data_IF_266728494117
#
_entry.id   IF_266728494117
#
_cell.length_a   1.000
_cell.length_b   1.000
_cell.length_c   1.000
_cell.angle_alpha   90.00
_cell.angle_beta   90.00
_cell.angle_gamma   90.00
#
_symmetry.space_group_name_H-M   'P 1'
#
loop_
_entity.id
_entity.type
_entity.pdbx_description
1 polymer ?
#
# COMPACT_ATOMS: atom_id res chain seq x y z
N UNK A 1 -5.82 -26.36 12.64
CA UNK A 1 -4.65 -26.78 12.22
C UNK A 1 -3.95 -27.56 12.19
N UNK A 2 -3.57 -28.80 12.44
CA UNK A 2 -3.25 -30.25 12.31
C UNK A 2 -3.95 -30.58 10.96
N UNK A 3 -5.14 -30.61 10.97
CA UNK A 3 -5.74 -31.22 9.65
C UNK A 3 -4.72 -30.76 8.44
N UNK A 4 -5.34 -28.67 8.41
CA UNK A 4 -5.21 -28.30 7.57
C UNK A 4 -3.83 -28.57 6.53
N UNK A 5 -2.76 -28.49 7.56
CA UNK A 5 -1.44 -28.76 7.23
C UNK A 5 -0.63 -29.63 6.99
N UNK A 6 -1.36 -31.46 7.36
CA UNK A 6 -1.75 -32.67 6.81
C UNK A 6 -2.03 -32.91 5.22
N UNK A 7 -2.96 -32.09 5.36
CA UNK A 7 -3.69 -32.00 3.57
C UNK A 7 -2.88 -31.32 2.89
N UNK A 8 -2.20 -29.88 3.44
CA UNK A 8 -1.17 -29.77 2.00
C UNK A 8 0.31 -30.39 2.15
N UNK A 9 0.68 -30.29 2.95
CA UNK A 9 1.52 -31.88 2.76
C UNK A 9 1.42 -32.99 1.97
N UNK A 10 -0.07 -33.61 2.26
CA UNK A 10 -0.20 -34.73 0.93
C UNK A 10 -0.49 -33.75 -0.13
N UNK A 11 -0.98 -32.60 -0.35
CA UNK A 11 -1.48 -31.82 -1.78
C UNK A 11 -0.35 -31.75 -2.48
N UNK A 12 1.19 -31.23 -1.71
CA UNK A 12 2.38 -31.22 -1.97
C UNK A 12 2.92 -32.45 -2.88
N UNK A 13 3.25 -33.68 -1.80
CA UNK A 13 2.65 -34.80 -2.07
C UNK A 13 2.54 -35.49 -3.70
N UNK A 14 1.15 -34.88 -3.55
CA UNK A 14 0.35 -35.13 -4.82
C UNK A 14 0.58 -34.45 -5.90
N UNK A 15 0.91 -33.15 -6.51
CA UNK A 15 1.38 -32.39 -7.25
C UNK A 15 3.18 -32.63 -7.00
N UNK A 16 3.75 -33.33 -6.75
CA UNK A 16 4.70 -33.84 -6.82
C UNK A 16 5.53 -35.40 -7.04
N UNK A 17 4.89 -36.26 -7.65
CA UNK A 17 5.19 -37.61 -7.08
C UNK A 17 6.95 -37.80 -7.35
N UNK A 18 7.25 -38.83 -5.87
CA UNK A 18 8.36 -38.90 -5.46
C UNK A 18 9.53 -39.39 -6.57
N UNK A 19 9.08 -39.57 -7.93
CA UNK A 19 9.66 -39.64 -9.12
C UNK A 19 10.26 -38.56 -9.25
N UNK A 20 10.64 -37.24 -8.75
CA UNK A 20 10.63 -36.20 -9.45
C UNK A 20 12.23 -35.60 -8.56
N UNK A 21 12.56 -36.18 -7.63
CA UNK A 21 13.94 -36.52 -6.83
C UNK A 21 15.05 -37.06 -7.96
N UNK A 22 15.48 -36.51 -8.66
CA UNK A 22 16.65 -37.19 -8.85
C UNK A 22 17.47 -37.82 -7.90
N UNK A 23 17.41 -39.58 -7.69
CA UNK A 23 18.28 -39.96 -7.33
C UNK A 23 19.73 -39.48 -7.00
N UNK A 24 20.34 -39.15 -5.95
CA UNK A 24 21.73 -38.67 -6.06
C UNK A 24 22.88 -39.97 -6.23
N UNK A 25 23.29 -40.11 -6.88
CA UNK A 25 23.97 -41.64 -7.07
C UNK A 25 25.53 -40.91 -6.40
N UNK A 26 25.59 -41.26 -5.28
CA UNK A 26 27.01 -41.26 -4.95
C UNK A 26 28.14 -41.33 -6.00
N UNK A 27 29.08 -40.64 -6.19
CA UNK A 27 30.10 -40.59 -7.21
C UNK A 27 31.04 -41.00 -6.13
N UNK A 28 31.47 -42.70 -6.46
CA UNK A 28 32.77 -43.04 -5.86
C UNK A 28 33.88 -42.13 -7.43
N UNK A 29 34.77 -41.72 -6.30
CA UNK A 29 36.29 -41.77 -7.35
C UNK A 29 36.87 -42.27 -7.69
N UNK A 30 36.65 -43.11 -9.19
CA UNK A 30 38.15 -43.83 -9.68
C UNK A 30 38.75 -43.09 -10.80
N UNK A 31 39.57 -43.01 -10.68
CA UNK A 31 40.70 -42.30 -11.51
C UNK A 31 41.36 -42.83 -12.40
N UNK A 32 40.98 -42.71 -14.26
CA UNK A 32 41.87 -42.77 -15.21
C UNK A 32 41.32 -42.68 -16.41
N UNK A 33 42.09 -42.05 -17.05
CA UNK A 33 42.03 -41.84 -18.64
C UNK A 33 41.34 -41.03 -19.72
N UNK A 34 41.77 -39.48 -19.90
CA UNK A 34 41.33 -38.74 -20.35
C UNK A 34 40.99 -38.35 -21.68
N UNK A 35 40.51 -39.84 -22.87
CA UNK A 35 40.05 -39.51 -23.92
C UNK A 35 37.93 -40.04 -24.38
N UNK A 36 37.96 -40.78 -23.01
CA UNK A 36 36.29 -40.67 -22.63
C UNK A 36 35.79 -39.85 -22.43
N UNK A 37 36.42 -39.03 -21.50
CA UNK A 37 35.46 -37.65 -21.66
C UNK A 37 34.77 -37.00 -21.78
N UNK A 38 35.17 -36.82 -22.95
CA UNK A 38 34.45 -35.73 -23.86
C UNK A 38 33.39 -36.24 -24.64
N UNK A 39 33.05 -37.96 -24.77
CA UNK A 39 32.43 -38.53 -25.62
C UNK A 39 31.15 -38.99 -24.51
N UNK A 40 31.57 -39.31 -23.11
CA UNK A 40 30.47 -39.42 -21.85
C UNK A 40 30.20 -38.00 -21.69
N UNK A 41 30.64 -36.38 -21.72
CA UNK A 41 30.15 -35.83 -21.10
C UNK A 41 29.27 -35.50 -22.21
N UNK A 42 29.58 -35.59 -23.71
CA UNK A 42 28.18 -35.04 -24.67
C UNK A 42 27.40 -35.87 -24.73
N UNK A 43 27.52 -37.28 -23.95
CA UNK A 43 26.52 -38.44 -24.33
C UNK A 43 25.45 -38.22 -22.83
N UNK A 44 26.38 -37.46 -21.71
CA UNK A 44 25.28 -37.02 -20.18
C UNK A 44 24.80 -36.17 -20.91
N UNK A 45 25.53 -34.91 -21.40
CA UNK A 45 24.47 -33.38 -22.01
C UNK A 45 23.06 -34.07 -22.97
N UNK A 46 23.82 -34.87 -23.92
CA UNK A 46 22.58 -35.79 -25.06
C UNK A 46 21.60 -36.30 -24.27
N UNK A 47 21.60 -36.80 -22.66
CA UNK A 47 20.66 -37.85 -22.15
C UNK A 47 20.43 -36.97 -21.25
N UNK A 48 20.82 -35.79 -20.55
CA UNK A 48 20.41 -35.11 -19.56
C UNK A 48 19.27 -33.69 -20.33
N UNK A 49 19.91 -33.20 -21.51
CA UNK A 49 18.96 -33.08 -22.37
C UNK A 49 17.53 -33.81 -22.64
N UNK A 50 17.97 -35.13 -23.30
CA UNK A 50 16.53 -35.81 -23.64
C UNK A 50 15.70 -36.36 -22.10
N UNK A 51 15.89 -36.39 -21.11
CA UNK A 51 15.68 -36.23 -19.84
C UNK A 51 14.90 -35.17 -19.72
N UNK A 52 14.60 -33.91 -20.01
CA UNK A 52 13.71 -32.92 -19.76
C UNK A 52 12.68 -32.54 -21.45
N UNK A 53 12.86 -33.89 -22.26
CA UNK A 53 11.48 -33.48 -23.20
C UNK A 53 9.97 -33.95 -22.08
N UNK A 54 9.70 -32.82 -21.65
CA UNK A 54 8.41 -32.51 -21.29
C UNK A 54 7.41 -33.65 -22.18
N UNK A 55 6.98 -34.70 -22.28
CA UNK A 55 6.53 -35.70 -23.12
C UNK A 55 4.69 -35.34 -22.99
N UNK A 56 4.66 -35.21 -24.30
CA UNK A 56 2.88 -34.59 -24.23
C UNK A 56 1.76 -35.61 -23.29
N UNK A 57 1.96 -36.39 -22.85
CA UNK A 57 1.60 -37.41 -21.78
C UNK A 57 1.45 -37.00 -20.84
N UNK A 58 2.84 -36.47 -20.69
CA UNK A 58 2.97 -35.83 -18.86
C UNK A 58 2.73 -34.34 -19.23
N UNK A 59 2.21 -33.68 -19.85
CA UNK A 59 2.13 -32.66 -20.26
C UNK A 59 0.52 -32.98 -19.74
N UNK A 60 -0.20 -33.18 -20.23
CA UNK A 60 -1.77 -34.17 -20.63
C UNK A 60 -2.19 -34.18 -18.84
N UNK A 61 -1.49 -34.79 -18.35
CA UNK A 61 -1.53 -35.41 -17.31
C UNK A 61 -1.39 -34.06 -15.85
N UNK A 62 -0.41 -33.24 -16.16
CA UNK A 62 -0.12 -32.68 -15.20
C UNK A 62 -0.77 -31.09 -15.08
N UNK A 63 -1.20 -30.81 -16.78
CA UNK A 63 -2.16 -29.66 -16.90
C UNK A 63 -3.51 -30.07 -17.24
N UNK A 64 -4.72 -31.63 -16.55
CA UNK A 64 -5.69 -31.83 -16.37
C UNK A 64 -5.67 -31.88 -14.82
N UNK A 65 -4.54 -32.31 -14.19
CA UNK A 65 -4.85 -31.87 -12.69
C UNK A 65 -4.59 -30.79 -12.43
N UNK A 66 -4.07 -29.57 -12.56
CA UNK A 66 -3.68 -28.53 -12.64
C UNK A 66 -5.18 -27.60 -12.81
N UNK A 67 -6.03 -28.08 -13.85
CA UNK A 67 -7.35 -27.77 -14.52
C UNK A 67 -8.06 -28.12 -13.03
N UNK A 68 -8.15 -28.93 -12.78
CA UNK A 68 -9.09 -29.85 -11.21
C UNK A 68 -9.06 -28.82 -10.52
N UNK A 69 -7.29 -28.23 -9.93
CA UNK A 69 -7.02 -27.66 -8.48
C UNK A 69 -7.59 -26.27 -9.08
N UNK A 70 -6.95 -25.64 -9.80
CA UNK A 70 -7.72 -24.53 -10.31
C UNK A 70 -9.00 -23.86 -10.06
N UNK A 71 -9.88 -25.24 -10.71
CA UNK A 71 -11.40 -25.46 -10.79
C UNK A 71 -12.19 -25.04 -9.10
N UNK A 72 -11.15 -26.18 -8.58
CA UNK A 72 -11.98 -26.59 -7.19
C UNK A 72 -11.60 -24.86 -6.40
N UNK A 73 -10.16 -24.94 -6.76
CA UNK A 73 -9.40 -23.41 -5.01
C UNK A 73 -10.90 -22.03 -5.84
N UNK A 74 -11.00 -22.39 -7.41
CA UNK A 74 -11.82 -20.84 -7.87
C UNK A 74 -13.27 -20.86 -7.29
N UNK A 75 -13.42 -21.95 -7.48
CA UNK A 75 -15.04 -22.89 -6.56
C UNK A 75 -15.08 -22.22 -4.96
N UNK A 76 -14.10 -22.73 -4.29
CA UNK A 76 -13.78 -22.32 -2.95
C UNK A 76 -13.89 -20.78 -2.53
N UNK A 77 -12.95 -20.07 -3.20
CA UNK A 77 -12.27 -18.71 -3.15
C UNK A 77 -13.66 -17.74 -4.04
N UNK A 78 -14.25 -18.35 -4.43
CA UNK A 78 -15.88 -17.77 -4.64
C UNK A 78 -16.68 -17.44 -3.81
N UNK A 79 -16.75 -19.07 -3.12
CA UNK A 79 -17.63 -19.36 -1.88
C UNK A 79 -17.03 -18.49 -0.79
N UNK A 80 -16.12 -18.40 -0.71
CA UNK A 80 -15.24 -17.43 1.11
C UNK A 80 -15.49 -15.93 0.22
N UNK A 81 -15.17 -15.28 -0.84
CA UNK A 81 -15.61 -14.16 -1.16
C UNK A 81 -16.97 -13.62 -0.87
N UNK A 82 -17.74 -14.54 -1.11
CA UNK A 82 -19.91 -14.21 -0.99
C UNK A 82 -19.92 -14.37 0.32
N UNK A 83 -18.92 -14.91 1.66
CA UNK A 83 -19.12 -15.11 2.73
C UNK A 83 -19.04 -14.16 3.55
N UNK A 84 -17.92 -13.39 2.96
CA UNK A 84 -17.51 -12.34 3.48
C UNK A 84 -18.40 -11.10 3.54
N UNK A 85 -19.19 -11.20 2.88
CA UNK A 85 -20.46 -9.86 2.81
C UNK A 85 -21.39 -10.71 3.73
N UNK A 86 -21.45 -11.43 4.23
CA UNK A 86 -22.38 -12.04 5.45
C UNK A 86 -21.99 -11.83 6.38
N UNK A 87 -20.65 -11.65 6.73
CA UNK A 87 -20.20 -11.28 8.12
C UNK A 87 -20.48 -9.77 8.63
N UNK A 88 -20.87 -9.40 7.76
CA UNK A 88 -20.93 -7.83 7.91
C UNK A 88 -22.42 -7.39 8.37
N UNK A 89 -22.86 -7.74 9.49
CA UNK A 89 -23.48 -7.56 10.52
C UNK A 89 -24.65 -6.02 10.63
N UNK A 90 -26.13 -6.11 10.67
CA UNK A 90 -27.18 -5.04 10.73
C UNK A 90 -26.45 -4.21 11.80
N UNK A 91 -25.75 -2.90 10.93
CA UNK A 91 -25.20 -1.94 12.02
C UNK A 91 -26.44 -0.65 11.62
N UNK A 92 -26.84 0.19 12.47
CA UNK A 92 -27.87 1.14 12.67
C UNK A 92 -26.96 2.52 12.09
N UNK A 93 -25.61 2.14 12.13
CA UNK A 93 -24.75 3.13 11.17
C UNK A 93 -24.43 3.42 9.78
N UNK A 94 -24.55 2.28 8.88
CA UNK A 94 -25.16 2.45 7.94
C UNK A 94 -25.90 3.80 7.01
N UNK A 95 -25.73 4.12 6.23
CA UNK A 95 -26.22 5.79 5.56
C UNK A 95 -25.93 6.94 6.39
N UNK A 96 -25.12 6.88 7.54
CA UNK A 96 -24.43 8.25 8.06
C UNK A 96 -23.20 8.20 7.67
N UNK A 97 -22.38 9.43 7.39
CA UNK A 97 -21.34 10.13 6.75
C UNK A 97 -20.80 10.06 8.15
N UNK A 98 -19.55 9.85 8.41
CA UNK A 98 -18.49 9.53 9.56
C UNK A 98 -17.29 10.69 9.06
N UNK A 99 -17.24 11.73 9.93
CA UNK A 99 -16.14 12.92 10.05
C UNK A 99 -14.65 12.53 9.99
N UNK A 100 -13.57 12.27 9.18
CA UNK A 100 -12.65 11.67 9.42
C UNK A 100 -11.39 12.73 9.66
N UNK A 101 -10.32 12.31 10.45
CA UNK A 101 -9.07 13.24 10.64
C UNK A 101 -8.81 13.08 9.18
N UNK A 102 -7.38 13.99 9.32
CA UNK A 102 -7.53 14.23 7.73
C UNK A 102 -6.28 12.79 7.21
N UNK A 103 -5.78 12.78 8.31
CA UNK A 103 -4.45 11.16 8.32
C UNK A 103 -5.67 9.57 8.31
N UNK A 104 -6.83 9.67 8.74
CA UNK A 104 -7.61 8.56 8.61
C UNK A 104 -8.24 8.41 7.28
N UNK A 105 -8.69 9.88 6.93
CA UNK A 105 -9.33 9.76 5.51
C UNK A 105 -8.28 9.77 4.33
N UNK A 106 -7.08 9.79 4.47
CA UNK A 106 -5.69 10.32 3.77
C UNK A 106 -6.01 8.35 3.94
N UNK A 107 -5.20 7.72 4.63
CA UNK A 107 -5.29 6.07 5.12
C UNK A 107 -6.63 5.48 4.60
N UNK A 108 -7.94 5.78 4.38
CA UNK A 108 -9.09 5.29 3.89
C UNK A 108 -8.80 5.28 2.48
N UNK A 109 -8.40 6.17 1.75
CA UNK A 109 -8.38 6.20 0.62
C UNK A 109 -7.27 5.79 -0.43
N UNK A 110 -6.07 6.21 0.47
CA UNK A 110 -4.82 5.96 0.00
C UNK A 110 -4.11 4.59 0.26
N UNK A 111 -4.92 4.40 1.58
CA UNK A 111 -3.40 3.13 2.65
C UNK A 111 -2.54 3.59 2.83
N UNK A 112 -1.50 3.26 3.67
CA UNK A 112 -0.31 3.91 4.03
C UNK A 112 1.26 3.85 3.34
N UNK A 113 0.65 4.26 2.08
CA UNK A 113 2.01 4.25 1.23
C UNK A 113 2.44 5.82 0.99
N UNK A 114 1.74 6.77 1.51
CA UNK A 114 2.73 8.35 1.77
C UNK A 114 2.11 8.49 2.96
N UNK A 115 2.81 8.05 4.04
CA UNK A 115 2.92 8.73 5.62
C UNK A 115 3.39 10.11 6.05
N UNK A 116 4.75 10.54 4.48
CA UNK A 116 4.33 11.65 5.10
C UNK A 116 3.37 13.12 4.21
N UNK A 117 2.44 12.38 3.77
CA UNK A 117 1.13 13.51 3.75
C UNK A 117 0.15 13.13 4.80
N UNK A 118 0.43 12.35 5.30
CA UNK A 118 -0.61 12.13 6.42
C UNK A 118 -0.04 13.10 7.90
N UNK A 119 0.99 12.95 7.77
CA UNK A 119 2.10 13.99 8.60
C UNK A 119 2.15 15.63 8.52
N UNK A 120 1.97 15.82 7.34
CA UNK A 120 1.98 17.26 6.79
C UNK A 120 0.15 17.75 6.96
N UNK A 121 -0.72 16.86 6.32
CA UNK A 121 -1.97 16.89 6.77
C UNK A 121 -2.98 17.21 8.42
N UNK A 122 -2.03 16.54 8.93
CA UNK A 122 -2.68 16.40 10.40
C UNK A 122 -1.70 17.54 10.98
N UNK A 123 -0.88 17.87 10.78
CA UNK A 123 -0.32 19.59 11.02
C UNK A 123 -0.78 20.79 11.13
N UNK A 124 -1.03 20.54 9.30
CA UNK A 124 -1.80 22.06 8.99
C UNK A 124 -3.46 22.02 9.32
N UNK A 125 -3.94 20.95 9.88
CA UNK A 125 -5.12 21.13 10.51
C UNK A 125 -4.83 20.97 12.08
N UNK A 126 -3.99 20.65 12.90
CA UNK A 126 -3.56 21.82 14.03
C UNK A 126 -3.41 23.25 13.77
N UNK A 127 -2.67 23.69 12.72
CA UNK A 127 -2.70 25.21 12.85
C UNK A 127 -4.00 25.60 12.18
N UNK A 128 -5.35 25.22 11.86
CA UNK A 128 -6.56 25.55 11.07
C UNK A 128 -6.97 25.67 12.67
N UNK A 129 -6.73 24.34 13.49
CA UNK A 129 -7.79 24.79 14.46
C UNK A 129 -7.03 25.57 15.55
N UNK A 130 -6.27 26.59 15.40
CA UNK A 130 -5.35 26.73 16.81
C UNK A 130 -4.82 26.15 17.71
N UNK A 131 -3.89 25.04 17.18
CA UNK A 131 -3.91 24.32 18.74
C UNK A 131 -2.18 24.40 18.84
N UNK A 132 -1.83 24.95 17.64
CA UNK A 132 -0.28 25.23 16.84
C UNK A 132 -0.23 26.72 16.32
N UNK A 133 0.69 27.28 15.84
CA UNK A 133 1.15 28.74 15.53
C UNK A 133 2.40 27.98 14.36
N UNK A 134 2.80 28.70 13.74
CA UNK A 134 3.45 28.62 12.70
C UNK A 134 4.77 29.58 12.20
N UNK A 135 6.16 29.75 12.42
CA UNK A 135 6.47 30.81 11.44
C UNK A 135 7.88 30.05 10.84
N UNK A 136 8.51 30.89 9.78
CA UNK A 136 9.23 30.54 8.69
C UNK A 136 10.88 31.16 8.68
N UNK A 137 11.85 30.52 9.11
CA UNK A 137 13.04 30.74 8.85
C UNK A 137 13.87 30.24 7.40
N UNK A 138 14.37 31.08 6.84
CA UNK A 138 15.54 30.94 5.62
C UNK A 138 16.74 30.64 6.30
N UNK A 139 17.15 29.83 5.92
CA UNK A 139 18.90 29.70 6.05
C UNK A 139 19.62 28.20 5.03
N UNK A 140 21.16 28.71 4.67
CA UNK A 140 21.76 28.12 4.36
C UNK A 140 22.24 27.02 4.22
N UNK A 141 22.11 25.89 3.55
CA UNK A 141 22.84 24.63 3.80
C UNK A 141 24.24 24.37 3.58
N UNK A 142 24.68 23.23 4.51
CA UNK A 142 26.26 23.13 4.46
C UNK A 142 26.64 22.77 2.07
N UNK A 143 25.63 22.96 1.34
CA UNK A 143 26.02 23.28 0.24
C UNK A 143 25.84 24.66 -0.22
N UNK A 144 25.57 25.45 -0.07
CA UNK A 144 25.25 26.85 -0.32
C UNK A 144 23.81 26.88 -0.92
N UNK A 145 23.04 25.95 -0.79
CA UNK A 145 21.81 26.49 -1.10
C UNK A 145 20.79 26.91 0.00
N UNK A 146 19.91 28.11 -0.55
CA UNK A 146 18.62 28.34 0.03
C UNK A 146 17.85 26.82 0.26
N UNK A 147 17.44 27.10 2.03
CA UNK A 147 16.77 26.31 2.97
C UNK A 147 15.59 26.88 3.50
N UNK A 148 14.35 26.04 3.47
CA UNK A 148 13.27 26.86 3.92
C UNK A 148 12.75 25.94 5.78
N UNK A 149 13.30 26.85 6.79
CA UNK A 149 12.89 25.94 7.95
C UNK A 149 11.81 26.04 8.74
N UNK A 150 10.60 25.13 8.46
CA UNK A 150 9.19 25.99 9.38
C UNK A 150 9.02 25.58 11.03
N UNK A 151 8.93 26.19 11.36
CA UNK A 151 8.93 26.25 12.86
C UNK A 151 7.15 26.57 13.37
N UNK A 152 7.23 25.54 14.58
CA UNK A 152 5.85 25.33 15.54
C UNK A 152 5.62 25.12 16.57
N UNK A 153 4.71 26.31 17.11
CA UNK A 153 4.63 25.99 18.53
C UNK A 153 3.37 26.16 18.98
N UNK A 154 2.64 25.34 20.42
CA UNK A 154 2.04 25.57 20.91
C UNK A 154 1.04 26.50 21.34
N UNK A 155 0.24 26.74 20.70
CA UNK A 155 -0.88 27.99 21.22
C UNK A 155 -2.00 27.50 21.75
N UNK A 156 -2.50 26.47 21.70
CA UNK A 156 -3.80 26.22 22.07
C UNK A 156 -3.87 24.84 22.71
N UNK A 157 -5.18 24.62 23.68
CA UNK A 157 -5.41 23.38 23.70
C UNK A 157 -5.46 22.08 23.00
N UNK A 158 -4.86 21.04 23.48
CA UNK A 158 -4.85 19.68 22.55
C UNK A 158 -5.99 18.66 22.75
N UNK A 159 -6.82 19.41 24.02
CA UNK A 159 -7.99 18.37 24.18
C UNK A 159 -8.84 17.43 23.55
N UNK A 160 -9.11 18.24 22.25
CA UNK A 160 -9.71 17.88 20.94
C UNK A 160 -8.96 16.55 19.97
N UNK A 161 -8.04 16.38 20.10
CA UNK A 161 -6.74 15.93 19.81
C UNK A 161 -7.14 14.38 19.96
N UNK A 162 -7.52 13.58 18.58
CA UNK A 162 -7.77 11.42 18.54
C UNK A 162 -6.58 11.11 19.15
N UNK A 163 -6.37 9.69 19.39
CA UNK A 163 -5.50 8.81 19.91
C UNK A 163 -4.17 8.94 18.88
N UNK A 164 -4.39 8.88 18.10
CA UNK A 164 -3.61 8.97 17.05
C UNK A 164 -2.75 10.48 16.46
N UNK A 165 -3.90 11.60 16.63
CA UNK A 165 -3.07 12.32 16.60
C UNK A 165 -2.29 13.28 18.25
N UNK A 166 -2.79 13.04 19.22
CA UNK A 166 -2.08 13.11 20.71
C UNK A 166 -0.70 12.64 20.42
N UNK A 167 -0.92 10.96 20.17
CA UNK A 167 0.57 10.41 19.58
C UNK A 167 1.61 11.08 18.91
N UNK A 168 1.54 11.62 18.02
CA UNK A 168 1.77 12.66 16.60
C UNK A 168 2.21 13.95 17.48
N UNK A 169 1.40 14.49 17.94
CA UNK A 169 1.75 15.39 18.90
C UNK A 169 2.96 15.83 19.76
N UNK A 170 2.42 14.61 20.67
CA UNK A 170 3.99 13.82 21.84
C UNK A 170 5.08 14.04 21.15
N UNK A 171 4.80 13.42 20.09
CA UNK A 171 6.30 12.52 19.37
C UNK A 171 6.87 14.22 18.53
N UNK A 172 6.29 14.77 18.07
CA UNK A 172 6.50 15.88 17.41
C UNK A 172 7.53 16.86 18.04
N UNK A 173 7.05 17.22 19.31
CA UNK A 173 7.43 18.11 20.11
C UNK A 173 8.02 17.61 21.15
N UNK A 174 8.64 16.40 21.63
CA UNK A 174 9.12 15.35 22.05
C UNK A 174 10.98 15.68 20.90
N UNK A 175 10.98 15.59 19.92
CA UNK A 175 12.24 16.37 18.98
C UNK A 175 12.91 17.93 19.40
N UNK A 176 11.81 18.51 19.98
CA UNK A 176 11.90 19.58 20.11
C UNK A 176 12.40 20.26 21.46
N UNK A 177 12.01 21.22 21.70
CA UNK A 177 12.30 22.12 23.08
C UNK A 177 10.75 21.48 24.15
N UNK A 178 10.01 20.56 23.78
CA UNK A 178 8.30 20.39 24.07
C UNK A 178 7.44 21.38 24.19
N UNK A 179 8.11 22.59 23.43
CA UNK A 179 7.04 24.03 23.88
C UNK A 179 6.52 24.27 22.12
N UNK A 180 8.29 23.84 20.82
CA UNK A 180 8.17 23.73 19.60
C UNK A 180 8.88 22.94 18.97
N UNK A 181 8.71 22.50 17.48
CA UNK A 181 9.48 21.74 16.90
C UNK A 181 9.54 22.71 15.56
N UNK A 182 10.79 22.10 14.58
CA UNK A 182 10.99 22.32 13.44
C UNK A 182 11.05 21.24 12.41
N UNK A 183 10.92 21.33 11.32
CA UNK A 183 11.39 21.07 10.22
C UNK A 183 13.34 20.25 10.02
N UNK A 184 13.74 21.33 10.68
CA UNK A 184 15.29 21.22 10.89
C UNK A 184 15.71 19.90 11.76
N UNK A 185 14.62 20.35 12.83
CA UNK A 185 15.37 19.57 13.68
C UNK A 185 14.48 17.97 13.60
N UNK A 186 13.41 17.85 13.18
CA UNK A 186 12.44 16.64 12.26
C UNK A 186 13.88 15.81 11.88
N UNK A 187 14.43 16.51 10.39
CA UNK A 187 15.55 15.85 9.62
C UNK A 187 17.07 15.61 10.32
N UNK A 188 17.27 16.40 11.74
CA UNK A 188 18.18 16.33 12.67
C UNK A 188 17.90 14.79 12.88
N UNK A 189 16.91 14.96 13.90
CA UNK A 189 16.38 13.31 14.72
C UNK A 189 16.29 12.28 13.33
N UNK A 190 15.93 12.38 12.37
CA UNK A 190 15.65 11.07 11.59
C UNK A 190 17.32 10.94 11.09
N UNK A 191 18.69 11.66 11.40
CA UNK A 191 19.69 11.30 10.50
C UNK A 191 20.61 10.70 11.80
N UNK A 192 20.06 10.98 13.33
CA UNK A 192 21.04 10.67 14.28
C UNK A 192 20.65 9.71 14.84
N UNK A 193 18.76 9.72 14.70
CA UNK A 193 18.18 8.58 14.78
C UNK A 193 17.08 7.23 14.19
N UNK A 194 17.73 7.13 13.05
CA UNK A 194 16.81 6.93 12.52
C UNK A 194 15.73 5.26 12.32
N UNK A 195 16.13 4.67 13.45
CA UNK A 195 15.41 3.27 13.30
C UNK A 195 14.47 4.06 14.64
N UNK A 196 14.51 5.11 15.79
CA UNK A 196 13.49 5.15 16.44
C UNK A 196 12.78 6.57 15.93
N UNK A 197 13.07 6.94 15.16
CA UNK A 197 12.66 7.78 14.43
C UNK A 197 11.23 7.23 13.55
N UNK A 198 11.78 5.89 12.45
CA UNK A 198 11.23 5.47 11.97
C UNK A 198 10.17 4.62 12.57
N UNK A 199 10.42 3.86 13.77
CA UNK A 199 9.87 2.84 14.70
C UNK A 199 8.84 4.16 14.97
N UNK A 200 8.50 5.09 15.43
CA UNK A 200 7.58 6.30 16.02
C UNK A 200 6.45 6.66 14.76
N UNK A 201 6.86 6.73 14.09
CA UNK A 201 6.23 7.52 12.59
C UNK A 201 5.39 5.93 12.16
N UNK A 202 6.25 4.58 12.47
CA UNK A 202 5.34 3.27 12.19
C UNK A 202 3.98 3.18 13.34
N UNK A 203 3.99 3.53 14.72
CA UNK A 203 3.37 3.59 15.57
C UNK A 203 2.14 4.41 15.44
N UNK A 204 2.58 5.83 14.75
CA UNK A 204 2.04 6.62 14.70
C UNK A 204 0.50 6.16 13.43
N UNK A 205 1.04 4.97 12.40
CA UNK A 205 0.39 5.03 10.94
C UNK A 205 -0.64 3.50 11.39
N UNK A 206 0.09 2.96 13.07
CA UNK A 206 -0.76 1.63 13.41
C UNK A 206 -2.02 2.32 14.30
N UNK A 207 -1.68 3.52 14.59
CA UNK A 207 -2.72 3.53 15.72
C UNK A 207 -3.95 4.61 14.66
N UNK A 208 -3.23 5.04 13.66
CA UNK A 208 -4.51 5.89 12.74
C UNK A 208 -5.47 4.28 11.84
N UNK A 209 -4.47 3.35 11.63
CA UNK A 209 -5.31 2.08 11.28
C UNK A 209 -6.10 1.11 12.38
N UNK A 210 -5.30 1.51 13.55
CA UNK A 210 -6.56 0.80 14.50
C UNK A 210 -7.73 1.70 14.73
N UNK A 211 -7.50 3.19 14.76
CA UNK A 211 -9.01 3.97 15.05
C UNK A 211 -10.33 3.71 13.86
N UNK A 212 -9.27 3.24 13.00
CA UNK A 212 -10.31 3.08 11.82
C UNK A 212 -10.88 1.64 11.63
N UNK A 213 -10.26 0.97 12.40
CA UNK A 213 -10.71 -0.45 12.86
C UNK A 213 -11.98 -0.42 13.44
N UNK A 214 -11.51 0.38 14.93
CA UNK A 214 -12.18 0.72 15.84
C UNK A 214 -13.72 1.20 15.36
N UNK A 215 -13.87 2.17 14.44
CA UNK A 215 -14.78 2.92 13.82
C UNK A 215 -15.80 1.53 12.96
N UNK A 216 -15.21 0.13 12.57
CA UNK A 216 -15.48 -0.58 12.21
C UNK A 216 -15.28 -0.50 10.65
N UNK A 217 -14.71 0.00 10.38
CA UNK A 217 -14.27 0.63 8.76
C UNK A 217 -13.03 -0.05 7.76
N UNK A 218 -12.38 -0.78 8.53
CA UNK A 218 -10.97 -1.88 8.55
C UNK A 218 -11.71 -3.09 9.49
N UNK A 219 -10.92 -4.14 8.25
CA UNK A 219 -10.72 -5.55 9.45
C UNK A 219 -9.63 -5.34 9.90
N UNK A 220 -9.27 -5.56 11.26
CA UNK A 220 -7.85 -5.81 12.00
C UNK A 220 -7.21 -6.94 11.33
N UNK A 221 -7.90 -8.12 10.67
CA UNK A 221 -7.50 -9.08 9.71
C UNK A 221 -8.04 -9.54 8.71
N UNK A 222 -7.94 -9.33 7.25
CA UNK A 222 -8.73 -9.63 6.29
C UNK A 222 -9.12 -11.26 6.62
N UNK A 223 -10.61 -11.56 6.69
CA UNK A 223 -11.34 -12.72 6.89
C UNK A 223 -10.87 -13.80 6.32
N UNK A 224 -10.65 -13.73 5.27
CA UNK A 224 -10.00 -14.72 4.10
C UNK A 224 -8.42 -14.69 3.78
N UNK A 225 -8.00 -14.02 4.80
CA UNK A 225 -6.00 -13.80 4.55
C UNK A 225 -5.35 -14.90 3.91
N UNK A 226 -5.25 -15.98 5.05
CA UNK A 226 -4.64 -16.91 4.75
C UNK A 226 -4.99 -18.14 3.35
N UNK A 227 -6.17 -18.14 3.35
CA UNK A 227 -6.51 -18.84 2.42
C UNK A 227 -6.32 -17.97 0.60
N UNK A 228 -6.72 -16.82 0.74
CA UNK A 228 -6.59 -15.78 -0.55
C UNK A 228 -5.18 -15.61 -0.73
N UNK A 229 -3.81 -15.85 0.23
CA UNK A 229 -2.59 -15.89 0.38
C UNK A 229 -2.39 -17.09 -0.63
N UNK A 230 -2.72 -18.28 -0.45
CA UNK A 230 -2.57 -19.09 -0.64
C UNK A 230 -3.47 -19.39 -2.06
N UNK A 231 -4.54 -19.08 -2.25
CA UNK A 231 -5.12 -19.17 -4.13
C UNK A 231 -3.86 -18.47 -4.68
N UNK A 232 -3.53 -17.31 -4.09
CA UNK A 232 -2.77 -16.31 -4.88
C UNK A 232 -1.44 -17.31 -5.52
N UNK A 233 -1.00 -18.10 -4.82
CA UNK A 233 0.35 -18.78 -5.12
C UNK A 233 -0.22 -19.98 -5.82
N UNK A 234 -0.97 -20.58 -5.92
CA UNK A 234 -1.44 -21.76 -6.57
C UNK A 234 -1.85 -21.34 -8.14
N UNK A 235 -2.44 -19.83 -8.27
CA UNK A 235 -2.62 -18.90 -9.19
C UNK A 235 -1.55 -19.26 -10.39
N UNK A 236 -0.77 -18.86 -9.41
CA UNK A 236 0.88 -18.58 -10.28
C UNK A 236 1.53 -19.46 -10.43
N UNK A 237 1.10 -20.73 -9.84
CA UNK A 237 2.18 -21.44 -9.41
C UNK A 237 0.99 -22.57 -11.67
N UNK A 238 0.11 -22.71 -10.96
CA UNK A 238 -0.83 -23.15 -12.21
C UNK A 238 -1.09 -21.77 -13.84
N UNK A 239 -0.34 -20.61 -13.77
CA UNK A 239 -0.22 -19.96 -14.47
C UNK A 239 1.19 -20.18 -15.15
N UNK A 240 2.34 -20.22 -14.54
CA UNK A 240 3.24 -20.46 -14.97
C UNK A 240 3.84 -21.80 -15.52
N UNK A 241 3.25 -22.81 -14.86
CA UNK A 241 2.85 -24.31 -15.61
C UNK A 241 2.38 -24.35 -17.13
N UNK A 242 1.02 -23.67 -17.13
CA UNK A 242 -0.04 -23.80 -18.26
C UNK A 242 1.11 -22.88 -19.45
N UNK A 243 1.79 -21.50 -19.17
CA UNK A 243 2.76 -21.56 -19.87
C UNK A 243 3.78 -22.51 -20.82
N UNK A 244 4.46 -22.57 -19.65
CA UNK A 244 5.40 -24.00 -20.57
C UNK A 244 4.95 -25.13 -20.95
N UNK A 245 3.73 -25.32 -20.85
CA UNK A 245 2.54 -26.39 -21.63
C UNK A 245 1.88 -25.71 -22.61
N UNK A 246 1.83 -24.63 -23.29
CA UNK A 246 0.82 -23.64 -23.83
C UNK A 246 0.63 -24.30 -25.28
N UNK A 247 2.33 -24.64 -25.87
CA UNK A 247 1.81 -25.20 -27.45
C UNK A 247 1.91 -26.61 -27.36
N UNK A 248 1.85 -27.38 -26.13
CA UNK A 248 1.38 -28.97 -26.05
C UNK A 248 -0.02 -29.47 -26.16
N UNK A 249 -0.27 -28.26 -25.25
CA UNK A 249 -2.20 -29.15 -24.70
C UNK A 249 -3.11 -27.74 -24.71
N UNK A 250 -3.94 -28.03 -25.34
CA UNK A 250 -5.12 -26.46 -25.53
C UNK A 250 -5.62 -26.39 -24.07
N UNK A 251 -5.46 -27.56 -22.92
CA UNK A 251 -5.98 -27.35 -21.99
C UNK A 251 -5.27 -26.32 -20.81
N UNK A 252 -4.07 -26.21 -21.58
CA UNK A 252 -3.54 -25.04 -20.88
C UNK A 252 -3.90 -23.88 -21.17
N UNK A 253 -3.90 -23.54 -22.51
CA UNK A 253 -4.80 -22.24 -22.18
C UNK A 253 -6.08 -21.80 -21.34
N UNK A 254 -6.86 -22.85 -20.95
CA UNK A 254 -7.95 -22.48 -20.22
C UNK A 254 -7.58 -22.25 -18.75
N UNK A 255 -6.32 -23.53 -18.50
CA UNK A 255 -5.58 -23.28 -16.91
C UNK A 255 -4.85 -21.94 -16.69
N UNK A 256 -4.44 -21.20 -17.77
CA UNK A 256 -4.24 -19.82 -17.56
C UNK A 256 -4.79 -18.94 -17.49
N UNK A 257 -6.19 -19.04 -18.20
CA UNK A 257 -7.56 -18.22 -17.68
C UNK A 257 -7.98 -18.55 -16.41
N UNK A 258 -7.62 -20.00 -16.37
CA UNK A 258 -8.66 -19.72 -14.15
C UNK A 258 -7.39 -19.58 -13.67
N UNK A 259 -6.47 -19.79 -13.85
CA UNK A 259 -4.96 -18.98 -13.14
C UNK A 259 -5.44 -17.18 -12.73
N UNK A 260 -5.54 -16.47 -13.80
CA UNK A 260 -5.57 -15.28 -13.71
C UNK A 260 -6.89 -14.96 -13.11
N UNK A 261 -8.15 -16.00 -13.58
CA UNK A 261 -9.31 -15.43 -12.65
C UNK A 261 -9.08 -15.74 -11.04
N UNK A 262 -8.47 -16.56 -11.15
CA UNK A 262 -8.10 -17.50 -9.92
C UNK A 262 -7.63 -15.47 -8.41
N UNK A 263 -6.34 -15.63 -9.54
CA UNK A 263 -5.69 -14.84 -8.85
C UNK A 263 -6.47 -12.97 -8.63
N UNK A 264 -7.15 -12.54 -9.94
CA UNK A 264 -8.17 -11.64 -9.56
C UNK A 264 -9.38 -11.91 -7.98
N UNK A 265 -9.77 -12.76 -7.92
CA UNK A 265 -10.69 -13.12 -7.30
C UNK A 265 -10.14 -13.43 -5.94
N UNK A 266 -9.15 -13.77 -5.42
CA UNK A 266 -8.20 -13.61 -4.43
C UNK A 266 -7.91 -12.07 -3.59
N UNK A 267 -7.22 -11.86 -4.55
CA UNK A 267 -6.69 -10.00 -4.61
C UNK A 267 -8.11 -8.97 -4.18
N UNK A 268 -9.02 -9.65 -4.63
CA UNK A 268 -10.49 -8.78 -4.53
C UNK A 268 -11.12 -8.93 -3.49
N UNK A 269 -11.28 -10.57 -2.78
CA UNK A 269 -11.03 -10.75 -1.40
C UNK A 269 -10.22 -10.64 -0.21
N UNK A 270 -8.90 -10.23 -0.47
CA UNK A 270 -8.16 -9.47 0.41
C UNK A 270 -8.44 -8.02 0.45
N UNK A 271 -8.90 -7.49 -0.77
CA UNK A 271 -9.20 -6.19 -0.87
C UNK A 271 -10.59 -5.60 -0.29
N UNK A 272 -11.52 -6.64 0.34
CA UNK A 272 -12.73 -6.11 0.79
C UNK A 272 -12.73 -5.80 1.34
N UNK A 273 -13.80 -5.08 2.13
CA UNK A 273 -13.78 -3.77 3.15
C UNK A 273 -15.03 -4.32 3.82
N UNK A 274 -15.27 -3.73 5.24
CA UNK A 274 -16.50 -3.78 6.07
C UNK A 274 -17.32 -3.15 5.22
N UNK A 275 -18.56 -3.25 5.37
CA UNK A 275 -19.66 -2.67 4.48
C UNK A 275 -19.87 -1.28 4.98
N UNK A 276 -19.97 -0.88 6.45
CA UNK A 276 -19.49 0.29 6.67
C UNK A 276 -18.15 1.34 5.64
N UNK A 277 -17.00 0.84 6.27
CA UNK A 277 -15.37 0.98 5.48
C UNK A 277 -16.20 1.32 3.77
N UNK A 278 -16.91 0.52 3.50
CA UNK A 278 -16.99 0.27 2.24
C UNK A 278 -17.79 1.63 1.58
N UNK A 279 -18.65 1.40 2.54
CA UNK A 279 -19.65 3.03 1.90
C UNK A 279 -18.68 4.34 2.49
N UNK A 280 -18.16 4.51 3.09
CA UNK A 280 -17.21 5.52 3.79
C UNK A 280 -15.97 5.44 2.73
N UNK A 281 -15.29 4.53 2.49
CA UNK A 281 -14.62 4.32 1.43
C UNK A 281 -15.13 5.40 -0.10
N UNK A 282 -15.87 5.02 -0.39
CA UNK A 282 -16.85 5.30 -1.74
C UNK A 282 -16.93 6.64 -1.61
N UNK A 283 -17.50 7.10 -0.33
CA UNK A 283 -17.95 8.58 -0.20
C UNK A 283 -16.44 9.35 -0.11
N UNK A 284 -15.40 9.09 0.68
CA UNK A 284 -14.09 9.82 0.54
C UNK A 284 -13.75 9.58 -0.94
N UNK A 285 -13.65 8.51 -1.35
CA UNK A 285 -13.09 8.08 -2.61
C UNK A 285 -13.75 9.47 -3.83
N UNK A 286 -15.26 9.67 -3.73
CA UNK A 286 -16.46 10.41 -4.98
C UNK A 286 -15.46 11.50 -4.67
N UNK A 287 -15.22 12.17 -3.35
CA UNK A 287 -14.36 13.08 -2.94
C UNK A 287 -12.99 13.46 -3.18
N UNK A 288 -12.17 12.33 -3.22
CA UNK A 288 -10.92 12.60 -3.99
C UNK A 288 -11.20 12.89 -5.06
N UNK A 289 -12.22 11.84 -6.05
CA UNK A 289 -12.33 12.08 -7.86
C UNK A 289 -12.90 13.19 -7.92
N UNK A 290 -13.82 14.05 -6.91
CA UNK A 290 -14.30 15.48 -7.50
C UNK A 290 -13.00 16.38 -7.55
N UNK A 291 -11.90 16.18 -6.91
CA UNK A 291 -10.76 17.26 -6.20
C UNK A 291 -10.36 17.09 -7.71
N UNK A 292 -9.92 15.96 -7.79
CA UNK A 292 -8.81 15.27 -8.83
C UNK A 292 -9.76 15.83 -10.57
N UNK A 293 -10.83 15.83 -10.78
CA UNK A 293 -11.15 15.96 -12.09
C UNK A 293 -11.95 17.24 -11.69
N UNK A 294 -11.69 18.01 -11.06
CA UNK A 294 -11.88 19.70 -10.70
C UNK A 294 -13.74 20.13 -10.61
N UNK A 295 -14.34 18.80 -10.08
CA UNK A 295 -15.82 18.96 -10.19
C UNK A 295 -16.32 19.46 -9.05
N UNK A 296 -15.52 19.92 -8.03
CA UNK A 296 -16.26 20.28 -6.65
C UNK A 296 -17.10 21.47 -7.08
N UNK A 297 -18.36 21.31 -6.27
CA UNK A 297 -19.37 22.16 -6.18
C UNK A 297 -19.25 22.74 -4.55
N UNK A 298 -18.16 23.63 -4.52
CA UNK A 298 -18.11 23.90 -2.99
C UNK A 298 -19.06 25.24 -2.53
N UNK A 299 -20.02 25.91 -3.77
CA UNK A 299 -21.22 27.19 -3.57
C UNK A 299 -21.76 26.91 -2.19
N UNK A 300 -22.24 26.32 -1.46
CA UNK A 300 -22.96 26.10 -0.39
C UNK A 300 -21.81 24.96 1.22
N UNK A 301 -20.61 25.46 0.80
CA UNK A 301 -19.69 25.16 1.98
C UNK A 301 -19.61 26.21 2.58
N UNK A 302 -19.23 25.71 3.96
CA UNK A 302 -18.85 27.01 4.96
C UNK A 302 -17.32 26.53 4.78
N UNK A 303 -16.81 28.53 5.50
CA UNK A 303 -15.08 28.69 5.15
C UNK A 303 -14.52 27.77 5.76
N UNK A 304 -14.90 26.62 7.00
CA UNK A 304 -14.21 25.82 7.74
C UNK A 304 -14.27 24.24 6.80
N UNK A 305 -15.29 24.20 5.97
CA UNK A 305 -15.54 23.30 5.21
C UNK A 305 -14.55 23.06 4.30
N UNK A 306 -14.44 24.43 3.67
CA UNK A 306 -13.54 25.01 2.21
C UNK A 306 -12.51 24.29 2.73
N UNK A 307 -11.63 25.38 4.35
CA UNK A 307 -10.31 24.72 5.01
C UNK A 307 -10.11 22.80 4.72
N UNK A 308 -11.08 22.97 5.45
CA UNK A 308 -11.10 21.01 5.66
C UNK A 308 -10.69 19.85 4.25
N UNK A 309 -11.52 20.90 3.13
CA UNK A 309 -10.94 20.08 2.32
C UNK A 309 -9.71 20.48 1.20
N UNK A 310 -9.28 21.41 1.79
CA UNK A 310 -7.65 21.81 1.03
C UNK A 310 -7.00 20.99 2.37
N UNK A 311 -7.16 20.90 3.06
CA UNK A 311 -5.96 19.52 4.39
C UNK A 311 -6.31 18.47 3.81
N UNK A 312 -7.59 18.18 3.40
CA UNK A 312 -7.78 16.68 2.30
C UNK A 312 -7.46 16.27 1.29
N UNK A 313 -7.24 17.39 0.58
CA UNK A 313 -6.12 17.58 -0.90
C UNK A 313 -4.73 16.86 -0.51
N UNK A 314 -4.36 17.34 0.43
CA UNK A 314 -2.79 17.42 0.63
C UNK A 314 -2.82 15.38 1.43
N UNK A 315 -3.60 15.31 2.26
CA UNK A 315 -3.84 14.26 2.71
C UNK A 315 -4.11 13.11 1.90
N UNK A 316 -4.84 13.25 0.68
CA UNK A 316 -4.71 12.51 -0.61
C UNK A 316 -3.80 12.46 -1.51
N UNK A 317 -2.48 13.56 -0.83
CA UNK A 317 -1.53 13.45 -1.62
C UNK A 317 -1.27 14.04 -2.92
N UNK A 318 -2.48 14.78 -3.15
CA UNK A 318 -2.33 15.67 -4.78
C UNK A 318 -0.89 16.81 -4.67
N UNK A 319 -0.97 16.97 -5.82
CA UNK A 319 0.84 18.19 -5.67
C UNK A 319 0.29 19.47 -5.40
N UNK A 320 1.08 19.67 -5.02
CA UNK A 320 1.13 21.45 -4.38
C UNK A 320 0.02 22.13 -5.63
N UNK A 321 0.41 22.05 -6.72
CA UNK A 321 -0.42 22.82 -8.10
C UNK A 321 -1.82 22.69 -7.99
N UNK A 322 -2.25 21.26 -7.63
CA UNK A 322 -3.46 20.74 -7.91
C UNK A 322 -4.05 21.58 -6.68
N UNK A 323 -3.65 21.42 -5.34
CA UNK A 323 -4.16 22.23 -4.00
C UNK A 323 -3.94 23.88 -3.99
N UNK A 324 -3.29 24.47 -5.32
CA UNK A 324 -3.45 25.55 -5.05
C UNK A 324 -3.99 26.17 -6.20
N UNK A 325 -4.76 25.20 -7.06
CA UNK A 325 -5.57 25.30 -7.69
C UNK A 325 -7.08 25.09 -6.68
N UNK A 326 -7.04 23.99 -6.21
CA UNK A 326 -8.51 23.84 -5.57
C UNK A 326 -8.26 25.05 -4.78
N UNK A 327 -7.79 25.55 -4.05
CA UNK A 327 -7.61 26.73 -2.69
C UNK A 327 -8.08 27.93 -3.98
N UNK A 328 -7.72 28.56 -4.59
CA UNK A 328 -8.35 29.52 -6.18
C UNK A 328 -9.71 29.21 -6.30
N UNK A 329 -9.79 28.46 -6.75
CA UNK A 329 -11.64 27.60 -6.83
C UNK A 329 -12.75 27.68 -5.14
N UNK A 330 -11.82 27.59 -4.36
CA UNK A 330 -12.26 27.47 -3.06
C UNK A 330 -12.49 29.39 -2.42
N UNK A 331 -11.91 30.16 -3.08
CA UNK A 331 -12.03 31.49 -2.52
C UNK A 331 -11.30 31.68 -1.22
N UNK A 332 -10.67 31.11 -0.91
CA UNK A 332 -9.71 30.73 0.32
C UNK A 332 -8.66 31.80 0.21
N UNK A 333 -8.31 32.94 1.66
CA UNK A 333 -7.41 33.76 2.24
C UNK A 333 -6.01 33.09 2.18
N UNK A 334 -4.80 32.85 0.94
CA UNK A 334 -4.30 32.75 1.53
C UNK A 334 -3.11 33.39 2.44
N UNK A 335 -3.61 34.56 3.05
CA UNK A 335 -2.72 35.71 3.87
C UNK A 335 -3.30 35.06 5.42
N UNK A 336 -4.50 34.24 5.60
CA UNK A 336 -5.23 34.00 6.70
C UNK A 336 -5.69 32.41 6.61
N UNK A 337 -5.46 31.76 5.65
CA UNK A 337 -5.63 30.45 5.98
C UNK A 337 -4.11 29.33 5.76
N UNK A 338 -3.74 29.78 7.25
CA UNK A 338 -2.89 28.46 7.90
C UNK A 338 -1.19 29.22 6.28
N UNK A 339 -1.12 30.45 6.53
CA UNK A 339 -0.27 31.35 5.74
C UNK A 339 0.82 30.74 5.03
N UNK A 340 1.73 30.19 5.81
CA UNK A 340 3.11 29.07 5.95
C UNK A 340 2.61 28.44 4.85
N UNK A 341 1.93 27.78 4.56
CA UNK A 341 1.43 26.21 3.51
C UNK A 341 1.29 27.25 2.10
N UNK A 342 1.08 28.65 2.08
CA UNK A 342 0.83 29.17 0.73
C UNK A 342 2.11 30.03 0.34
N UNK A 343 3.15 29.65 1.08
CA UNK A 343 4.46 30.80 0.50
C UNK A 343 5.44 30.06 0.06
N UNK A 344 5.05 30.07 -1.49
CA UNK A 344 5.82 29.43 -3.00
C UNK A 344 7.26 30.16 -2.89
N UNK A 345 8.47 29.86 -2.45
CA UNK A 345 9.51 30.32 -2.37
C UNK A 345 10.25 29.73 -3.81
N UNK A 346 10.98 30.68 -4.57
CA UNK A 346 11.59 29.65 -5.44
C UNK A 346 12.73 28.73 -5.78
N UNK A 347 13.18 28.13 -3.85
CA UNK A 347 13.68 27.05 -3.59
C UNK A 347 12.98 26.15 -3.27
N UNK A 348 11.91 26.22 -2.43
CA UNK A 348 11.56 25.09 -1.50
C UNK A 348 9.89 25.60 -0.53
N UNK A 349 8.84 25.20 -1.22
CA UNK A 349 6.96 24.89 -0.64
C UNK A 349 7.12 24.08 0.67
N UNK A 350 6.62 24.10 1.54
CA UNK A 350 6.21 23.53 2.83
C UNK A 350 6.33 21.56 2.72
N UNK A 351 5.74 21.73 1.61
CA UNK A 351 5.60 20.16 1.28
C UNK A 351 6.94 19.39 0.96
N UNK A 352 7.64 20.02 0.24
CA UNK A 352 9.46 19.51 0.04
C UNK A 352 9.91 19.50 1.20
N UNK A 353 9.76 20.63 2.10
CA UNK A 353 10.81 20.70 3.39
C UNK A 353 9.82 19.64 4.27
N UNK A 354 8.70 19.60 4.40
CA UNK A 354 8.62 18.26 5.49
C UNK A 354 9.04 16.83 4.81
N UNK A 355 8.98 16.98 3.20
CA UNK A 355 9.39 15.34 2.30
C UNK A 355 10.69 15.64 3.08
N UNK A 356 11.37 16.41 2.91
CA UNK A 356 12.87 16.46 3.46
C UNK A 356 13.40 15.59 4.59
N UNK A 357 12.37 16.72 5.75
CA UNK A 357 12.62 16.02 6.61
C UNK A 357 12.13 14.93 7.49
N UNK A 358 10.95 14.25 6.67
CA UNK A 358 10.14 13.41 7.04
C UNK A 358 11.10 11.96 6.09
N UNK A 359 11.50 12.02 5.17
CA UNK A 359 12.14 11.34 4.19
C UNK A 359 13.29 10.76 3.87
N UNK A 360 14.08 12.60 3.65
CA UNK A 360 14.99 12.70 3.36
C UNK A 360 15.32 13.27 2.04
N UNK A 361 14.27 13.07 0.96
CA UNK A 361 14.34 13.78 -0.04
C UNK A 361 13.05 15.00 -0.21
N UNK A 362 13.05 15.67 -1.27
CA UNK A 362 11.96 16.62 -1.26
C UNK A 362 10.88 16.19 -2.12
N UNK A 363 10.96 15.10 -2.50
CA UNK A 363 9.59 14.72 -4.01
C UNK A 363 8.89 13.78 -2.88
N UNK A 364 8.68 13.65 -1.99
CA UNK A 364 8.00 12.42 -1.33
C UNK A 364 8.14 11.10 -1.98
N UNK A 365 7.42 10.27 -1.26
CA UNK A 365 6.86 9.09 -1.00
C UNK A 365 6.07 9.13 -2.76
N UNK A 366 7.11 9.06 -3.78
CA UNK A 366 6.19 9.10 -5.26
C UNK A 366 5.89 7.50 -5.39
N UNK A 367 4.19 7.17 -5.95
CA UNK A 367 3.81 5.99 -6.45
C UNK A 367 3.44 7.16 -7.73
N UNK A 368 4.26 7.01 -8.77
CA UNK A 368 3.44 7.20 -10.32
C UNK A 368 2.57 6.64 -10.79
N UNK A 369 1.42 7.16 -10.23
CA UNK A 369 0.09 6.95 -11.12
C UNK A 369 0.21 7.75 -11.76
N UNK A 370 0.59 8.11 -13.49
CA UNK A 370 0.45 8.71 -14.40
C UNK A 370 -1.13 8.26 -15.17
N UNK A 371 -1.97 8.64 -14.58
CA UNK A 371 -3.45 8.44 -15.14
C UNK A 371 -3.17 8.79 -16.97
N UNK A 372 -3.17 8.17 -17.38
CA UNK A 372 -2.89 8.47 -18.75
C UNK A 372 -4.35 8.82 -18.86
N UNK A 373 -4.33 9.87 -18.98
CA UNK A 373 -5.34 10.57 -20.05
C UNK A 373 -4.99 10.65 -21.41
N UNK A 374 -5.23 9.73 -22.20
CA UNK A 374 -5.33 9.51 -23.34
C UNK A 374 -6.54 8.38 -23.80
N UNK A 375 -7.59 8.77 -23.85
CA UNK A 375 -8.02 9.16 -25.39
C UNK A 375 -9.55 9.36 -25.30
N UNK A 376 -9.84 9.74 -26.34
CA UNK A 376 -11.05 10.50 -26.92
C UNK A 376 -12.47 11.32 -26.42
#
# INVERSE_FOLDING_TARGET
MKKTIVTLFLFIILIFPKNTYANGSTVKYLNTDNSISQVSTLQAEKNSARNFTFTKTKANILNISSFLVLGAMLFIQYKKYKSVDSINLKDKTIGTFIHLNSAQAGTLVKGNYQPERFIISTVLDWQRRGIISSSLENYLNSKGEDRSNYIFKKTGNSSSLSNDETYLYDFLFSMGDGTGFSTNQLNQTRRESSNDYNSSFNKYLKLVQEELIEMGLLYRKPPAFIFSSVSILVSLMGFISSLISILLTPISIINAVLGVALLVLAIATLSKRPKLGKEQFDLYNNLYESIVTDSVDASNYSEEDREILVIYAVAFSLSYDDIKNLNAKLNLSEDDFIPIFWLSSASENLINAFNRALIGNSVGSRVNIKVNTQNK
#
